data_IF_031859450753
#
_entry.id   IF_031859450753
#
_cell.length_a   1.000
_cell.length_b   1.000
_cell.length_c   1.000
_cell.angle_alpha   90.00
_cell.angle_beta   90.00
_cell.angle_gamma   90.00
#
_symmetry.space_group_name_H-M   'P 1'
#
loop_
_entity.id
_entity.type
_entity.pdbx_description
1 polymer ?
#
# COMPACT_ATOMS: atom_id res chain seq x y z
N UNK A 1 -12.87 -8.21 -15.22
CA UNK A 1 -12.17 -9.10 -14.09
C UNK A 1 -13.05 -10.30 -14.03
N UNK A 2 -14.46 -10.43 -13.52
CA UNK A 2 -15.01 -12.11 -12.91
C UNK A 2 -15.48 -12.69 -14.60
N UNK A 3 -15.71 -12.08 -15.49
CA UNK A 3 -15.64 -12.56 -16.72
C UNK A 3 -14.05 -13.25 -17.04
N UNK A 4 -13.41 -12.79 -17.29
CA UNK A 4 -11.97 -12.89 -17.63
C UNK A 4 -11.29 -13.86 -16.77
N UNK A 5 -11.27 -14.45 -15.70
CA UNK A 5 -11.20 -15.53 -14.46
C UNK A 5 -10.24 -14.94 -13.75
N UNK A 6 -10.25 -13.66 -13.38
CA UNK A 6 -9.30 -13.10 -12.67
C UNK A 6 -9.02 -14.02 -11.26
N UNK A 7 -8.17 -14.33 -10.69
CA UNK A 7 -7.77 -14.98 -9.56
C UNK A 7 -7.24 -14.51 -8.47
N UNK A 8 -7.28 -14.40 -7.23
CA UNK A 8 -6.56 -13.52 -5.95
C UNK A 8 -6.02 -15.15 -5.10
N UNK A 9 -6.20 -16.42 -5.63
CA UNK A 9 -4.99 -17.29 -4.74
C UNK A 9 -3.49 -17.14 -5.01
N UNK A 10 -3.36 -16.46 -5.95
CA UNK A 10 -1.48 -15.92 -5.69
C UNK A 10 -1.18 -15.39 -4.95
N UNK A 11 -2.39 -14.64 -4.30
CA UNK A 11 -1.95 -13.66 -3.13
C UNK A 11 -0.94 -13.73 -1.93
N UNK A 12 -0.02 -13.90 -1.33
CA UNK A 12 0.62 -13.88 -0.40
C UNK A 12 -0.09 -13.61 1.28
N UNK A 13 -0.49 -14.42 1.73
CA UNK A 13 -1.30 -14.14 2.94
C UNK A 13 0.05 -14.42 4.18
N UNK A 14 0.30 -12.89 3.90
CA UNK A 14 1.68 -13.03 5.41
C UNK A 14 0.89 -11.54 5.79
N UNK A 15 1.71 -11.26 6.99
CA UNK A 15 2.14 -9.82 7.42
C UNK A 15 2.90 -8.79 6.83
N UNK A 16 4.08 -8.77 5.69
CA UNK A 16 4.25 -8.09 4.67
C UNK A 16 3.03 -7.74 3.87
N UNK A 17 2.67 -8.14 3.23
CA UNK A 17 1.17 -8.12 2.14
C UNK A 17 0.21 -7.44 2.49
N UNK A 18 0.02 -7.88 3.96
CA UNK A 18 -1.32 -6.93 4.64
C UNK A 18 -0.74 -5.81 5.35
N UNK A 19 0.15 -5.32 5.48
CA UNK A 19 0.96 -4.52 6.38
C UNK A 19 1.05 -3.34 4.83
N UNK A 20 1.08 -4.03 3.73
CA UNK A 20 1.52 -3.62 2.13
C UNK A 20 0.24 -2.69 1.74
N UNK A 21 -0.89 -3.51 1.68
CA UNK A 21 -1.80 -2.85 1.38
C UNK A 21 -2.82 -1.79 2.23
N UNK A 22 -2.45 -2.34 3.60
CA UNK A 22 -2.95 -1.15 4.97
C UNK A 22 -1.88 -0.25 4.76
N UNK A 23 -0.93 0.06 4.19
CA UNK A 23 -0.02 1.33 4.21
C UNK A 23 -0.42 1.83 3.08
N UNK A 24 -1.06 1.29 1.86
CA UNK A 24 -1.44 1.76 0.47
C UNK A 24 -2.72 2.44 0.61
N UNK A 25 -3.94 1.78 1.70
CA UNK A 25 -5.23 2.34 1.57
C UNK A 25 -5.29 3.57 2.25
N UNK A 26 -4.24 3.58 3.52
CA UNK A 26 -3.96 4.74 4.36
C UNK A 26 -3.68 5.83 3.12
N UNK A 27 -2.89 6.04 2.67
CA UNK A 27 -1.93 6.57 1.65
C UNK A 27 -3.43 7.51 0.55
N UNK A 28 -4.10 6.62 0.00
CA UNK A 28 -5.17 6.82 -0.42
C UNK A 28 -5.88 7.66 0.22
N UNK A 29 -6.39 7.09 1.52
CA UNK A 29 -7.15 7.75 2.74
C UNK A 29 -6.98 9.42 2.80
N UNK A 30 -5.20 9.11 2.95
CA UNK A 30 -4.61 11.03 3.33
C UNK A 30 -4.67 11.58 2.16
N UNK A 31 -5.27 11.37 0.54
CA UNK A 31 -5.31 12.25 -0.35
C UNK A 31 -6.66 12.69 -0.11
N UNK A 32 -7.83 11.53 0.09
CA UNK A 32 -9.24 12.31 0.67
C UNK A 32 -8.90 13.03 1.66
N UNK A 33 -7.88 13.23 2.51
CA UNK A 33 -8.21 14.20 3.64
C UNK A 33 -7.36 15.18 3.10
N UNK A 34 -6.69 15.28 2.34
CA UNK A 34 -6.15 16.15 1.98
C UNK A 34 -6.37 17.27 0.94
N UNK A 35 -7.57 16.80 -0.06
CA UNK A 35 -8.49 17.34 -1.09
C UNK A 35 -9.59 17.62 -0.54
N UNK A 36 -10.00 17.66 1.16
CA UNK A 36 -10.97 18.20 1.76
C UNK A 36 -10.69 18.63 3.08
N UNK A 37 -9.32 18.57 3.92
CA UNK A 37 -9.23 19.12 5.46
C UNK A 37 -7.99 19.49 5.86
N UNK A 38 -6.34 19.03 4.85
CA UNK A 38 -5.23 19.13 4.98
C UNK A 38 -4.43 20.19 4.03
N UNK A 39 -3.78 20.63 5.00
CA UNK A 39 -2.76 21.74 3.68
C UNK A 39 -1.98 20.73 3.06
N UNK A 40 -1.03 21.73 2.81
CA UNK A 40 0.26 20.43 1.85
C UNK A 40 1.41 19.84 2.74
N UNK A 41 1.65 21.15 3.36
CA UNK A 41 2.81 20.86 4.65
C UNK A 41 2.29 19.52 5.58
N UNK A 42 0.85 19.80 6.10
CA UNK A 42 0.03 18.69 6.98
C UNK A 42 0.49 17.07 6.09
N UNK A 43 0.10 17.39 4.91
CA UNK A 43 -0.57 16.20 4.05
C UNK A 43 1.27 15.74 4.18
N UNK A 44 2.21 16.37 3.44
CA UNK A 44 3.90 16.01 3.14
C UNK A 44 4.40 15.16 4.50
N UNK A 45 3.95 15.64 6.00
CA UNK A 45 4.14 15.39 7.10
C UNK A 45 3.37 13.86 7.40
N UNK A 46 2.20 14.15 6.81
CA UNK A 46 2.00 12.39 7.43
C UNK A 46 2.18 11.69 5.96
N UNK A 47 2.23 11.94 4.46
CA UNK A 47 2.60 11.29 3.36
C UNK A 47 4.08 10.76 4.26
N UNK A 48 5.11 11.42 3.85
CA UNK A 48 6.57 11.01 5.09
C UNK A 48 6.41 9.76 5.78
N UNK A 49 5.69 9.63 6.80
CA UNK A 49 5.29 8.35 7.71
C UNK A 49 4.37 7.43 6.90
N UNK A 50 3.39 7.61 6.05
CA UNK A 50 2.74 6.45 5.66
C UNK A 50 3.94 5.78 4.56
N UNK A 51 4.86 6.89 3.96
CA UNK A 51 6.02 5.98 3.05
C UNK A 51 6.97 5.29 3.35
N UNK A 52 7.25 5.88 4.18
CA UNK A 52 7.97 4.62 5.06
C UNK A 52 7.73 3.42 5.24
N UNK A 53 6.37 3.18 5.94
CA UNK A 53 5.57 2.18 5.86
C UNK A 53 5.70 1.17 4.75
N UNK A 54 4.78 2.17 4.04
CA UNK A 54 4.87 1.76 2.37
C UNK A 54 5.72 0.83 1.33
N UNK A 55 7.35 1.71 1.47
CA UNK A 55 8.37 1.72 1.48
C UNK A 55 9.07 0.09 2.00
N UNK A 56 8.70 -0.41 3.38
CA UNK A 56 9.79 -1.46 3.71
C UNK A 56 8.53 -2.51 3.47
N UNK A 57 6.94 -2.48 3.88
CA UNK A 57 6.45 -3.50 3.11
C UNK A 57 6.54 -3.91 1.94
N UNK A 58 6.83 -2.80 0.96
CA UNK A 58 6.65 -2.57 -0.45
C UNK A 58 7.44 -3.84 -1.23
N UNK A 59 9.01 -3.25 -0.42
CA UNK A 59 9.75 -3.92 -0.94
C UNK A 59 10.09 -4.98 -0.43
N UNK A 60 9.49 -5.67 0.94
CA UNK A 60 9.50 -7.11 1.51
C UNK A 60 8.56 -7.98 0.42
N UNK A 61 7.63 -7.24 0.06
CA UNK A 61 6.16 -7.93 -0.85
C UNK A 61 6.92 -8.30 -2.27
N UNK A 62 7.60 -7.29 -3.04
CA UNK A 62 8.12 -7.56 -4.36
C UNK A 62 9.75 -8.67 -4.03
N UNK A 63 10.47 -8.14 -3.28
CA UNK A 63 11.72 -9.39 -3.31
C UNK A 63 10.91 -11.28 -2.42
N UNK A 64 9.85 -11.09 -1.93
CA UNK A 64 9.28 -12.26 -2.11
C UNK A 64 8.44 -12.82 -3.34
N UNK A 65 7.87 -11.99 -3.98
CA UNK A 65 7.15 -12.26 -5.25
C UNK A 65 8.09 -12.37 -6.73
N UNK A 66 9.76 -11.82 -6.55
CA UNK A 66 10.76 -12.08 -6.85
C UNK A 66 11.33 -13.24 -6.87
N UNK A 67 11.86 -13.93 -5.51
CA UNK A 67 12.22 -15.31 -5.18
C UNK A 67 11.00 -16.44 -5.75
N UNK A 68 10.07 -16.20 -5.88
CA UNK A 68 9.62 -17.55 -6.41
C UNK A 68 8.94 -17.37 -7.97
N UNK A 69 9.51 -16.72 -8.58
CA UNK A 69 10.02 -16.44 -10.01
C UNK A 69 11.01 -17.11 -10.13
#
# INVERSE_FOLDING_TARGET
WLKLGFNLSGLPLGLSPLGFHISHGAAFALMYFYWKYLDMFQTLRYLALVSISLFLFGHRVLAILAARR
#
